data_IF_595083583155
#
_entry.id   IF_595083583155
#
_cell.length_a   1.000
_cell.length_b   1.000
_cell.length_c   1.000
_cell.angle_alpha   90.00
_cell.angle_beta   90.00
_cell.angle_gamma   90.00
#
_symmetry.space_group_name_H-M   'P 1'
#
loop_
_entity.id
_entity.type
_entity.pdbx_description
1 polymer ?
#
# COMPACT_ATOMS: atom_id res chain seq x y z
N UNK A 1 -15.40 93.46 23.11
CA UNK A 1 -17.11 93.05 23.04
C UNK A 1 -17.02 91.48 22.38
N UNK A 2 -17.12 90.55 23.52
CA UNK A 2 -17.51 89.44 23.09
C UNK A 2 -16.57 88.19 22.66
N UNK A 3 -15.85 87.39 23.70
CA UNK A 3 -15.95 85.86 24.68
C UNK A 3 -16.35 84.43 23.98
N UNK A 4 -15.26 84.06 23.86
CA UNK A 4 -15.10 82.59 23.74
C UNK A 4 -15.89 81.85 22.72
N UNK A 5 -15.28 80.24 22.62
CA UNK A 5 -14.63 79.33 23.79
C UNK A 5 -14.25 78.49 22.49
N UNK A 6 -13.50 77.22 23.23
CA UNK A 6 -12.18 76.31 22.53
C UNK A 6 -13.59 75.28 22.36
N UNK A 7 -13.04 74.71 21.01
CA UNK A 7 -13.04 73.36 20.52
C UNK A 7 -12.14 72.40 20.40
N UNK A 8 -11.30 71.49 20.81
CA UNK A 8 -9.80 70.73 20.12
C UNK A 8 -10.42 69.52 19.50
N UNK A 9 -10.23 69.26 18.32
CA UNK A 9 -10.61 67.75 18.22
C UNK A 9 -8.91 67.08 16.96
N UNK A 10 -8.43 66.28 17.51
CA UNK A 10 -7.31 65.83 17.37
C UNK A 10 -6.74 65.16 16.24
N UNK A 11 -5.56 64.73 16.26
CA UNK A 11 -5.09 63.90 15.12
C UNK A 11 -5.31 64.13 13.16
N UNK A 12 -3.82 63.85 12.80
CA UNK A 12 -2.71 62.89 13.00
C UNK A 12 -2.11 63.01 11.49
N UNK A 13 -0.41 62.85 12.18
CA UNK A 13 0.79 63.09 11.21
C UNK A 13 0.84 61.72 10.52
N UNK A 14 0.20 61.53 9.14
CA UNK A 14 1.07 60.38 8.34
C UNK A 14 1.93 60.50 8.07
N UNK A 15 2.69 59.76 9.10
CA UNK A 15 4.54 59.56 8.31
C UNK A 15 4.49 58.38 7.39
N UNK A 16 4.93 58.99 6.31
CA UNK A 16 5.19 57.90 5.41
C UNK A 16 6.11 56.26 6.19
N UNK A 17 5.93 55.34 6.20
CA UNK A 17 6.18 53.81 6.48
C UNK A 17 6.41 53.22 5.49
N UNK A 18 7.57 53.43 4.64
CA UNK A 18 7.66 52.47 3.55
C UNK A 18 8.31 51.12 4.47
N UNK A 19 7.21 50.20 4.24
CA UNK A 19 7.18 48.92 4.72
C UNK A 19 7.90 47.74 3.85
N UNK A 20 8.98 47.47 4.20
CA UNK A 20 10.05 46.88 3.47
C UNK A 20 9.13 45.42 3.12
N UNK A 21 8.62 44.87 2.65
CA UNK A 21 7.86 43.49 1.89
C UNK A 21 9.68 42.56 1.80
N UNK A 22 9.50 42.05 3.25
CA UNK A 22 11.06 41.01 3.17
C UNK A 22 10.31 39.87 3.03
N UNK A 23 10.37 38.97 1.94
CA UNK A 23 10.62 38.09 1.27
C UNK A 23 9.81 36.82 1.99
N UNK A 24 9.09 36.14 1.88
CA UNK A 24 8.29 35.25 2.39
C UNK A 24 8.20 33.74 1.06
N UNK A 25 9.74 34.23 0.98
CA UNK A 25 10.14 32.88 -0.60
C UNK A 25 11.07 32.00 0.18
N UNK A 26 11.04 30.53 0.28
CA UNK A 26 11.97 29.55 0.73
C UNK A 26 11.46 29.24 2.37
N UNK A 27 10.10 28.89 2.12
CA UNK A 27 10.14 27.92 3.31
C UNK A 27 9.85 26.41 2.45
N UNK A 28 10.67 25.68 2.35
CA UNK A 28 10.24 24.24 1.84
C UNK A 28 9.33 23.56 2.57
N UNK A 29 8.32 23.02 1.90
CA UNK A 29 7.09 22.34 2.73
C UNK A 29 8.07 21.37 3.56
N UNK A 30 7.72 21.51 5.03
CA UNK A 30 7.88 20.69 5.82
C UNK A 30 7.65 18.90 5.33
N UNK A 31 8.06 17.57 5.99
CA UNK A 31 8.29 16.57 5.10
C UNK A 31 6.58 16.14 5.68
N UNK A 32 5.88 16.08 5.22
CA UNK A 32 4.65 15.31 5.91
C UNK A 32 4.45 14.13 5.98
N UNK A 33 3.61 13.56 6.85
CA UNK A 33 3.60 12.40 6.60
C UNK A 33 2.45 12.00 5.91
N UNK A 34 2.56 10.79 5.16
CA UNK A 34 1.48 10.91 3.88
C UNK A 34 0.70 8.90 3.88
N UNK A 35 -0.15 9.14 3.57
CA UNK A 35 -0.58 7.63 3.73
C UNK A 35 -0.74 6.82 2.42
N UNK A 36 -0.69 5.84 2.39
CA UNK A 36 -0.23 5.07 0.69
C UNK A 36 -0.83 4.00 0.89
N UNK A 37 -1.70 3.26 0.08
CA UNK A 37 -2.24 2.38 -0.56
C UNK A 37 -1.81 1.38 -1.34
N UNK A 38 -0.91 0.19 -0.50
CA UNK A 38 -0.26 -0.74 -1.52
C UNK A 38 -0.99 -2.10 -1.29
N UNK A 39 -0.35 -3.05 -2.91
CA UNK A 39 -1.16 -4.38 -2.85
C UNK A 39 -0.27 -4.81 -1.81
N UNK A 40 -0.86 -5.82 -1.21
CA UNK A 40 0.57 -7.13 -0.33
C UNK A 40 0.25 -8.37 -1.39
N UNK A 41 1.45 -8.92 -1.30
CA UNK A 41 1.83 -10.28 -1.13
C UNK A 41 2.10 -11.11 -0.03
N UNK A 42 1.66 -12.61 -0.17
CA UNK A 42 1.73 -13.19 1.11
C UNK A 42 0.89 -13.09 2.05
N UNK A 43 -0.28 -12.61 2.21
CA UNK A 43 -1.46 -12.73 2.45
C UNK A 43 -2.48 -13.95 2.27
N UNK A 44 -1.87 -15.37 2.38
CA UNK A 44 -2.71 -16.09 1.70
C UNK A 44 -3.94 -17.07 2.53
N UNK A 45 -3.72 -16.44 3.62
CA UNK A 45 -4.53 -16.93 4.76
C UNK A 45 -4.92 -15.94 5.80
N UNK A 46 -6.22 -15.61 6.52
CA UNK A 46 -5.84 -14.81 7.53
C UNK A 46 -5.34 -14.81 8.68
N UNK A 47 -4.73 -16.22 9.04
CA UNK A 47 -3.39 -15.98 10.21
C UNK A 47 -2.31 -15.52 10.03
N UNK A 48 -2.28 -15.10 8.63
CA UNK A 48 -1.09 -14.34 8.18
C UNK A 48 -0.34 -12.73 8.25
N UNK A 49 -1.86 -12.32 8.53
CA UNK A 49 -2.10 -10.63 9.24
C UNK A 49 -1.27 -10.56 10.60
N UNK A 50 -1.48 -11.56 11.45
CA UNK A 50 -0.31 -11.24 12.21
C UNK A 50 0.69 -11.36 12.49
N UNK A 51 1.50 -12.23 11.74
CA UNK A 51 2.81 -11.97 11.31
C UNK A 51 2.94 -10.75 10.20
N UNK A 52 2.49 -10.41 9.29
CA UNK A 52 2.43 -8.70 8.55
C UNK A 52 2.82 -7.98 9.71
N UNK A 53 1.87 -8.00 10.30
CA UNK A 53 1.87 -6.63 11.65
C UNK A 53 2.88 -6.95 12.50
N UNK A 54 3.54 -8.25 12.77
CA UNK A 54 4.76 -8.34 13.70
C UNK A 54 5.91 -7.64 13.09
N UNK A 55 5.81 -8.19 10.98
CA UNK A 55 7.09 -7.63 10.75
C UNK A 55 7.11 -5.98 10.45
N UNK A 56 5.91 -5.83 10.43
CA UNK A 56 5.99 -4.04 10.04
C UNK A 56 6.34 -3.12 11.15
N UNK A 57 6.48 -3.89 12.51
CA UNK A 57 7.06 -3.14 13.68
C UNK A 57 8.40 -2.82 13.25
N UNK A 58 9.00 -3.63 12.44
CA UNK A 58 10.51 -3.84 12.61
C UNK A 58 11.18 -2.58 11.47
N UNK A 59 10.57 -2.37 10.63
CA UNK A 59 10.46 -1.23 9.24
C UNK A 59 10.43 -0.18 9.67
N UNK A 60 11.67 0.61 9.84
CA UNK A 60 11.91 1.59 10.97
C UNK A 60 11.61 2.79 9.52
N UNK A 61 10.64 3.30 9.95
CA UNK A 61 10.27 4.88 9.26
C UNK A 61 8.83 5.09 8.91
N UNK A 62 8.27 3.37 9.14
CA UNK A 62 7.16 3.28 8.24
C UNK A 62 5.97 2.59 9.17
N UNK A 63 4.74 3.32 9.33
CA UNK A 63 3.79 2.84 10.14
C UNK A 63 2.90 2.05 9.31
N UNK A 64 2.15 0.95 9.74
CA UNK A 64 1.20 0.22 9.42
C UNK A 64 -0.34 0.84 9.72
N UNK A 65 -0.63 1.39 9.20
CA UNK A 65 -2.32 1.84 9.27
C UNK A 65 -3.63 0.62 9.44
N UNK A 66 -3.58 0.14 8.21
CA UNK A 66 -4.68 -0.95 8.14
C UNK A 66 -4.00 -1.83 7.07
N UNK A 67 -4.36 -2.95 7.41
CA UNK A 67 -5.10 -4.32 6.49
C UNK A 67 -5.92 -4.64 5.96
N UNK A 68 -6.25 -5.00 5.04
CA UNK A 68 -7.20 -5.83 3.84
C UNK A 68 -7.07 -7.44 3.61
N UNK A 69 -7.44 -8.10 4.32
CA UNK A 69 -7.25 -9.60 3.49
C UNK A 69 -7.84 -9.44 2.55
N UNK A 70 -9.54 -9.21 2.36
CA UNK A 70 -10.06 -9.55 1.18
C UNK A 70 -9.42 -8.44 0.10
N UNK A 71 -9.39 -7.55 0.15
CA UNK A 71 -8.93 -6.52 -1.15
C UNK A 71 -6.91 -6.80 -1.40
N UNK A 72 -6.18 -7.76 -0.24
CA UNK A 72 -5.19 -7.75 -0.49
C UNK A 72 -4.02 -6.48 -0.39
N UNK A 73 -4.84 -5.75 0.49
CA UNK A 73 -4.09 -4.26 0.16
C UNK A 73 -3.74 -4.01 1.90
N UNK A 74 -2.75 -3.09 1.79
CA UNK A 74 -2.20 -2.65 3.41
C UNK A 74 -2.31 -1.03 3.06
N UNK A 75 -2.40 -0.04 3.86
CA UNK A 75 -2.06 1.23 4.28
C UNK A 75 -1.07 1.14 5.25
N UNK A 76 0.24 2.32 4.70
CA UNK A 76 0.92 2.31 5.48
C UNK A 76 1.10 4.31 5.29
N UNK A 77 1.81 4.48 6.50
CA UNK A 77 2.32 5.72 6.74
C UNK A 77 3.55 5.89 6.78
N UNK A 78 4.16 7.33 5.95
CA UNK A 78 5.49 7.47 6.14
C UNK A 78 5.64 8.76 5.21
N UNK A 79 6.67 9.32 5.66
CA UNK A 79 7.53 10.51 5.22
C UNK A 79 8.15 10.02 4.05
N UNK A 80 8.46 10.48 2.86
CA UNK A 80 8.69 9.59 1.36
C UNK A 80 10.11 10.51 1.48
N UNK A 81 10.20 11.30 1.68
CA UNK A 81 11.73 12.27 1.58
C UNK A 81 12.73 11.52 2.96
N UNK A 82 12.13 11.02 3.96
CA UNK A 82 13.13 10.47 5.27
C UNK A 82 13.33 9.10 5.06
N UNK A 83 12.23 8.09 4.78
CA UNK A 83 12.62 6.92 4.96
C UNK A 83 13.17 6.91 3.13
N UNK A 84 12.78 7.58 2.07
CA UNK A 84 13.18 6.91 0.76
C UNK A 84 14.11 8.39 0.16
N UNK A 85 15.05 8.69 0.91
CA UNK A 85 15.86 9.95 0.76
C UNK A 85 16.73 9.87 -1.05
N UNK A 86 16.53 10.79 -1.73
CA UNK A 86 16.50 10.49 -2.97
C UNK A 86 15.35 9.96 -4.46
N UNK A 87 14.38 8.94 -3.44
CA UNK A 87 14.07 8.43 -4.41
C UNK A 87 12.92 8.77 -5.25
N UNK A 88 12.59 8.96 -6.76
CA UNK A 88 11.70 8.98 -7.31
C UNK A 88 10.57 8.60 -7.39
N UNK A 89 9.08 9.08 -7.35
CA UNK A 89 7.98 8.27 -6.82
C UNK A 89 7.85 7.20 -7.20
N UNK A 90 8.18 6.79 -8.28
CA UNK A 90 8.07 5.46 -9.03
C UNK A 90 9.15 4.21 -8.52
N UNK A 91 10.07 4.98 -7.81
CA UNK A 91 11.12 3.78 -7.19
C UNK A 91 10.35 3.71 -5.12
N UNK A 92 9.96 4.14 -5.20
CA UNK A 92 8.58 4.36 -4.33
C UNK A 92 8.34 2.75 -3.48
N UNK A 93 7.54 2.44 -4.40
CA UNK A 93 6.92 0.82 -3.93
C UNK A 93 8.43 -0.28 -4.00
N UNK A 94 8.70 -0.29 -4.86
CA UNK A 94 10.30 -1.20 -5.24
C UNK A 94 11.34 -0.75 -3.94
N UNK A 95 11.94 0.33 -3.84
CA UNK A 95 12.11 0.20 -2.32
C UNK A 95 11.24 -0.25 -1.17
N UNK A 96 10.33 0.17 -1.19
CA UNK A 96 9.04 -0.18 -0.16
C UNK A 96 9.12 -1.88 0.26
N UNK A 97 9.12 -2.31 -1.06
CA UNK A 97 9.28 -3.80 -1.30
C UNK A 97 10.13 -4.43 -0.82
N UNK A 98 11.05 -4.09 -1.08
CA UNK A 98 12.58 -4.07 -0.52
C UNK A 98 13.01 -5.12 1.08
N UNK A 99 12.31 -3.26 1.55
CA UNK A 99 12.16 -3.15 3.03
C UNK A 99 11.73 -4.29 3.41
N UNK A 100 10.37 -4.40 2.81
CA UNK A 100 9.12 -5.49 3.55
C UNK A 100 9.68 -6.71 3.16
N UNK A 101 10.52 -7.25 2.18
CA UNK A 101 11.12 -8.48 2.17
C UNK A 101 12.08 -8.85 2.38
N UNK A 102 12.98 -7.69 3.13
CA UNK A 102 14.10 -7.45 4.02
C UNK A 102 13.74 -8.02 5.53
N UNK A 103 12.98 -7.24 5.80
CA UNK A 103 12.11 -7.98 7.31
C UNK A 103 11.22 -9.16 7.38
N UNK A 104 10.46 -9.42 6.76
CA UNK A 104 9.96 -10.62 6.43
C UNK A 104 10.34 -11.70 5.96
N UNK A 105 11.87 -11.76 5.59
CA UNK A 105 12.65 -12.87 4.67
C UNK A 105 11.96 -13.37 3.59
N UNK A 106 11.57 -12.60 2.71
CA UNK A 106 10.91 -12.66 1.84
C UNK A 106 9.18 -13.26 1.61
N UNK A 107 9.03 -13.42 2.74
CA UNK A 107 7.44 -14.34 2.92
C UNK A 107 6.60 -13.11 2.79
N UNK A 108 6.50 -11.96 2.90
CA UNK A 108 5.90 -10.91 2.07
C UNK A 108 6.20 -10.44 1.07
N UNK A 109 5.75 -9.06 0.81
CA UNK A 109 5.85 -8.49 -0.37
C UNK A 109 4.56 -7.32 -0.38
N UNK A 110 4.65 -5.91 -1.24
CA UNK A 110 4.71 -4.94 -1.67
C UNK A 110 4.62 -4.57 -2.78
N UNK A 111 3.28 -4.09 -3.49
CA UNK A 111 3.30 -4.04 -4.86
C UNK A 111 2.30 -2.55 -5.65
N UNK A 112 2.63 -2.11 -7.10
CA UNK A 112 1.36 -1.04 -6.79
C UNK A 112 0.19 -1.54 -6.84
N UNK A 113 -0.74 -0.68 -6.08
CA UNK A 113 -1.95 -0.86 -5.76
C UNK A 113 -2.64 -1.21 -7.32
N UNK A 114 -3.36 -2.60 -7.18
CA UNK A 114 -4.60 -2.94 -8.71
C UNK A 114 -5.26 -1.30 -8.77
N UNK A 115 -4.83 -0.69 -9.53
CA UNK A 115 -6.28 0.08 -10.79
C UNK A 115 -7.26 -0.21 -11.06
N UNK A 116 -8.35 -0.28 -10.72
CA UNK A 116 -9.66 -0.85 -11.43
C UNK A 116 -10.63 -1.12 -10.70
N UNK A 117 -12.19 -1.17 -11.20
CA UNK A 117 -13.14 -1.67 -10.74
C UNK A 117 -13.01 -3.17 -10.06
N UNK A 118 -12.89 -3.95 -9.10
CA UNK A 118 -12.94 -5.05 -8.91
C UNK A 118 -14.61 -5.71 -9.27
N UNK A 119 -15.34 -5.12 -8.78
CA UNK A 119 -16.68 -5.46 -10.02
C UNK A 119 -16.30 -6.21 -10.87
N UNK A 120 -15.31 -6.16 -11.90
CA UNK A 120 -15.29 -7.18 -13.07
C UNK A 120 -14.56 -8.17 -13.02
N UNK A 121 -13.97 -8.75 -12.18
CA UNK A 121 -13.30 -9.54 -11.29
C UNK A 121 -14.05 -11.00 -10.96
N UNK A 122 -13.71 -12.01 -11.55
CA UNK A 122 -14.40 -13.68 -11.86
C UNK A 122 -13.44 -14.53 -10.05
N UNK A 123 -14.32 -14.74 -9.38
CA UNK A 123 -13.74 -15.58 -8.42
C UNK A 123 -13.83 -17.08 -9.12
N UNK A 124 -12.37 -17.58 -9.19
CA UNK A 124 -12.19 -18.52 -9.26
C UNK A 124 -11.75 -19.52 -8.63
N UNK A 125 -12.57 -20.56 -8.03
CA UNK A 125 -12.10 -21.42 -7.41
C UNK A 125 -11.46 -23.28 -7.71
N UNK A 126 -10.53 -23.38 -7.25
CA UNK A 126 -9.78 -24.65 -7.94
C UNK A 126 -9.24 -25.70 -6.51
N UNK A 127 -9.75 -27.07 -6.42
CA UNK A 127 -9.57 -27.54 -5.75
C UNK A 127 -7.84 -28.18 -5.65
N UNK A 128 -7.31 -28.11 -4.90
CA UNK A 128 -6.10 -28.48 -4.67
C UNK A 128 -5.59 -29.83 -3.64
N UNK A 129 -4.91 -30.33 -3.84
CA UNK A 129 -3.85 -31.68 -3.03
C UNK A 129 -2.37 -31.28 -2.99
N UNK A 130 -1.87 -32.19 -1.64
CA UNK A 130 -0.37 -31.73 -1.56
C UNK A 130 -0.32 -31.88 -0.10
N UNK A 131 1.39 -31.79 0.17
CA UNK A 131 1.87 -31.10 1.67
C UNK A 131 0.77 -30.02 2.19
N UNK A 132 0.73 -30.27 3.54
CA UNK A 132 -0.15 -29.09 4.04
C UNK A 132 0.32 -27.88 4.97
N UNK A 133 2.00 -28.17 4.40
CA UNK A 133 2.79 -27.29 5.32
C UNK A 133 2.46 -25.75 4.81
N UNK A 134 2.85 -24.55 5.84
CA UNK A 134 2.57 -23.35 5.38
C UNK A 134 3.87 -23.01 4.13
N UNK A 135 4.64 -23.38 3.94
CA UNK A 135 5.60 -23.03 2.87
C UNK A 135 4.91 -23.56 1.70
N UNK A 136 4.42 -24.67 1.48
CA UNK A 136 3.84 -25.28 0.32
C UNK A 136 2.54 -24.54 0.41
N UNK A 137 1.93 -24.12 1.14
CA UNK A 137 0.50 -22.82 0.81
C UNK A 137 1.08 -21.39 0.28
N UNK A 138 2.25 -21.02 0.60
CA UNK A 138 2.71 -19.81 0.48
C UNK A 138 3.40 -20.24 -1.37
N UNK A 139 3.83 -21.33 -1.57
CA UNK A 139 4.59 -21.26 -3.12
C UNK A 139 3.40 -21.92 -4.31
N UNK A 140 1.92 -22.38 -3.33
CA UNK A 140 1.31 -22.15 -4.53
C UNK A 140 0.53 -21.23 -4.80
N UNK A 141 0.53 -20.12 -3.49
CA UNK A 141 -0.26 -18.71 -3.63
C UNK A 141 0.91 -17.95 -4.81
N UNK A 142 2.25 -18.32 -4.42
CA UNK A 142 2.64 -17.07 -5.22
C UNK A 142 3.03 -17.90 -7.25
N UNK A 143 3.08 -18.87 -7.01
CA UNK A 143 2.28 -19.66 -8.26
C UNK A 143 1.11 -18.68 -9.47
N UNK A 144 0.32 -18.63 -8.43
CA UNK A 144 -0.50 -17.59 -9.07
C UNK A 144 -0.88 -15.90 -8.76
N UNK A 145 -0.59 -15.49 -7.66
CA UNK A 145 -1.17 -14.24 -7.10
C UNK A 145 -0.18 -13.22 -8.00
N UNK A 146 0.83 -13.34 -8.81
CA UNK A 146 2.06 -12.69 -9.93
C UNK A 146 1.53 -12.71 -11.09
N UNK A 147 0.61 -13.43 -11.25
CA UNK A 147 0.21 -13.41 -12.75
C UNK A 147 -0.65 -12.33 -13.18
N UNK A 148 -0.45 -11.61 -14.54
CA UNK A 148 -0.78 -10.75 -15.20
C UNK A 148 -2.53 -11.21 -14.93
N UNK A 149 -3.47 -9.91 -14.41
CA UNK A 149 -4.58 -10.42 -14.68
C UNK A 149 -5.62 -11.16 -13.06
N UNK A 150 -4.67 -11.67 -12.12
CA UNK A 150 -4.63 -11.67 -11.14
C UNK A 150 -5.10 -11.09 -9.60
N UNK A 151 -6.30 -10.13 -9.46
CA UNK A 151 -6.03 -9.04 -8.38
C UNK A 151 -5.62 -9.88 -7.33
N UNK A 152 -6.22 -10.76 -6.59
CA UNK A 152 -6.22 -11.09 -5.29
C UNK A 152 -6.04 -13.09 -5.43
N UNK A 153 -5.10 -13.46 -4.59
CA UNK A 153 -5.28 -15.12 -4.17
C UNK A 153 -5.09 -15.64 -2.65
N UNK A 154 -5.75 -16.31 -2.68
CA UNK A 154 -5.68 -17.47 -1.26
C UNK A 154 -5.36 -18.37 -1.64
N UNK A 155 -4.29 -19.07 -0.94
CA UNK A 155 -4.26 -20.71 -1.20
C UNK A 155 -4.56 -20.95 0.69
N UNK A 156 -5.23 -22.42 0.74
CA UNK A 156 -5.27 -23.07 2.10
C UNK A 156 -5.37 -24.90 1.77
N UNK A 157 -4.75 -24.85 2.10
CA UNK A 157 -4.10 -26.78 2.11
C UNK A 157 -5.32 -27.50 3.20
N UNK A 158 -5.66 -26.32 4.05
CA UNK A 158 -6.32 -27.17 5.23
C UNK A 158 -8.20 -27.06 4.63
N UNK A 159 -8.48 -26.13 3.79
CA UNK A 159 -9.63 -25.89 2.97
C UNK A 159 -9.35 -26.80 1.43
N UNK A 160 -8.33 -27.65 1.23
CA UNK A 160 -7.73 -27.90 -0.05
C UNK A 160 -8.42 -27.06 -1.31
N UNK A 161 -7.82 -26.12 -1.01
CA UNK A 161 -8.67 -24.79 -2.22
C UNK A 161 -7.49 -24.02 -2.28
N UNK A 162 -7.32 -23.03 -3.84
CA UNK A 162 -6.79 -21.97 -3.65
C UNK A 162 -8.15 -21.34 -4.95
N UNK A 163 -8.52 -20.03 -4.37
CA UNK A 163 -8.75 -18.98 -4.77
C UNK A 163 -8.23 -17.79 -5.61
N UNK A 164 -8.78 -17.66 -6.87
CA UNK A 164 -7.93 -16.37 -6.83
C UNK A 164 -9.42 -15.41 -7.80
N UNK A 165 -9.42 -14.23 -7.49
CA UNK A 165 -10.07 -12.93 -8.34
C UNK A 165 -9.18 -12.96 -9.28
N UNK A 166 -9.77 -12.84 -10.69
CA UNK A 166 -8.93 -12.83 -12.14
C UNK A 166 -10.08 -11.70 -12.85
N UNK A 167 -9.08 -11.14 -13.23
CA UNK A 167 -9.91 -10.75 -14.70
C UNK A 167 -10.07 -11.28 -16.04
N UNK A 168 -10.78 -11.84 -16.49
CA UNK A 168 -11.23 -12.92 -17.55
C UNK A 168 -10.55 -12.55 -18.59
N UNK A 169 -10.50 -10.96 -19.37
CA UNK A 169 -9.84 -10.75 -20.50
C UNK A 169 -7.97 -11.16 -19.91
N UNK A 170 -7.51 -11.17 -19.03
CA UNK A 170 -5.77 -11.07 -19.08
C UNK A 170 -5.59 -12.74 -18.84
N UNK A 171 -6.72 -13.14 -17.99
CA UNK A 171 -5.95 -14.86 -17.06
C UNK A 171 -7.56 -15.61 -17.17
N UNK A 172 -7.50 -16.68 -17.07
CA UNK A 172 -8.40 -17.81 -17.00
C UNK A 172 -8.21 -18.85 -16.03
N UNK A 173 -8.98 -19.93 -15.66
CA UNK A 173 -8.50 -20.84 -15.40
C UNK A 173 -8.10 -21.68 -15.52
N UNK A 174 -7.40 -22.03 -16.73
CA UNK A 174 -6.38 -22.78 -17.31
C UNK A 174 -4.76 -22.70 -16.96
N UNK A 175 -4.93 -21.19 -17.35
CA UNK A 175 -3.48 -20.37 -16.99
C UNK A 175 -3.25 -20.29 -15.67
N UNK A 176 -4.21 -20.72 -14.43
CA UNK A 176 -4.10 -21.04 -13.13
C UNK A 176 -3.66 -22.16 -12.84
N UNK A 177 -4.46 -23.14 -13.20
CA UNK A 177 -3.99 -24.73 -13.18
C UNK A 177 -2.62 -24.67 -13.76
N UNK A 178 -2.34 -24.94 -14.77
CA UNK A 178 -1.02 -24.92 -15.78
C UNK A 178 0.14 -24.02 -14.51
N UNK A 179 0.26 -23.02 -14.26
CA UNK A 179 0.85 -22.43 -12.86
C UNK A 179 0.80 -23.06 -11.35
N UNK A 180 -0.43 -23.20 -11.04
CA UNK A 180 -0.14 -24.46 -10.11
C UNK A 180 0.82 -25.74 -10.11
N UNK A 181 0.25 -26.34 -11.17
CA UNK A 181 1.10 -27.32 -11.67
C UNK A 181 2.72 -27.03 -12.14
N UNK A 182 3.41 -26.08 -12.33
CA UNK A 182 4.73 -26.14 -12.48
C UNK A 182 5.22 -25.66 -11.30
N UNK A 183 4.71 -25.73 -10.19
CA UNK A 183 4.76 -25.34 -8.72
C UNK A 183 4.62 -26.60 -7.98
N UNK A 184 4.42 -27.62 -8.26
CA UNK A 184 3.98 -28.90 -8.24
C UNK A 184 2.59 -29.04 -7.03
N UNK A 185 1.39 -28.56 -7.41
CA UNK A 185 0.39 -28.72 -7.18
C UNK A 185 -0.15 -29.66 -7.58
N UNK A 186 -0.84 -30.86 -6.85
CA UNK A 186 -2.16 -31.70 -6.77
C UNK A 186 -3.23 -31.06 -7.66
N UNK A 187 -3.99 -31.26 -8.57
CA UNK A 187 -5.24 -31.06 -8.73
C UNK A 187 -5.69 -31.96 -9.43
N UNK A 188 -6.84 -32.15 -8.10
CA UNK A 188 -7.48 -33.85 -8.32
C UNK A 188 -8.33 -33.35 -9.68
N UNK A 189 -8.87 -34.68 -10.83
CA UNK A 189 -9.69 -34.39 -11.68
C UNK A 189 -10.99 -34.14 -11.09
N UNK A 190 -11.98 -33.12 -11.56
CA UNK A 190 -13.02 -32.37 -10.98
C UNK A 190 -14.05 -32.99 -11.86
#
# INVERSE_FOLDING_TARGET
>A
MTTARCIAIAAGTALLLCSAAAQEKDKKPEPKAEQFTYRVYGLFVPDREKDLRENFKEIAGVTLVSVSFDAAEVTVEFVPSKVFPGAKPEQVVERLDQKVRAESHSTFGVGPRLAGPRDKFERVVIAVGGLDCRACELAAYEGIARLDGVAQATASFKDGKVTALIDPAKTDRAKLEDALRKRGVQIPKQ
#
